data_IF_164802646065
#
_entry.id   IF_164802646065
#
_cell.length_a   1.000
_cell.length_b   1.000
_cell.length_c   1.000
_cell.angle_alpha   90.00
_cell.angle_beta   90.00
_cell.angle_gamma   90.00
#
_symmetry.space_group_name_H-M   'P 1'
#
loop_
_entity.id
_entity.type
_entity.pdbx_description
1 polymer ?
#
# COMPACT_ATOMS: atom_id res chain seq x y z
N UNK A 1 -5.24 -0.80 7.58
CA UNK A 1 -6.00 -0.68 6.44
C UNK A 1 -6.50 0.74 5.84
N UNK A 2 -7.37 1.56 6.68
CA UNK A 2 -7.93 2.95 6.46
C UNK A 2 -6.51 3.46 5.69
N UNK A 3 -4.92 4.03 6.50
CA UNK A 3 -4.35 4.33 5.99
C UNK A 3 -3.90 4.39 4.88
N UNK A 4 -3.82 2.64 4.63
CA UNK A 4 -3.04 2.20 3.26
C UNK A 4 -3.60 2.92 2.20
N UNK A 5 -4.97 2.62 2.45
CA UNK A 5 -6.68 3.12 0.99
C UNK A 5 -6.27 4.00 0.91
N UNK A 6 -6.52 5.38 2.25
CA UNK A 6 -6.61 6.70 1.84
C UNK A 6 -5.03 6.69 1.09
N UNK A 7 -3.78 6.87 1.50
CA UNK A 7 -2.82 6.99 0.55
C UNK A 7 -2.84 6.80 -0.81
N UNK A 8 -3.79 5.41 -1.48
CA UNK A 8 -3.14 4.77 -2.55
C UNK A 8 -4.92 5.57 -3.16
N UNK A 9 -5.69 5.99 -2.92
CA UNK A 9 -6.70 6.87 -3.28
C UNK A 9 -6.43 8.31 -4.13
N UNK A 10 -5.22 8.84 -2.80
CA UNK A 10 -4.56 9.88 -3.31
C UNK A 10 -3.59 10.22 -3.80
N UNK A 11 -2.40 9.02 -4.44
CA UNK A 11 -1.84 8.74 -5.17
C UNK A 11 -2.01 7.00 -5.45
N UNK A 12 -2.39 6.79 -6.69
CA UNK A 12 -2.69 5.55 -7.31
C UNK A 12 -1.33 4.98 -8.13
N UNK A 13 -0.71 5.84 -8.35
CA UNK A 13 0.90 5.75 -8.63
C UNK A 13 2.08 4.74 -7.84
N UNK A 14 1.58 4.69 -6.63
CA UNK A 14 2.93 4.52 -5.93
C UNK A 14 3.12 2.92 -6.16
N UNK A 15 4.89 2.65 -5.89
CA UNK A 15 4.91 1.16 -5.92
C UNK A 15 4.78 0.57 -4.45
N UNK A 16 5.16 -0.65 -4.33
CA UNK A 16 4.63 -1.55 -3.17
C UNK A 16 5.98 -1.14 -2.24
N UNK A 17 7.35 -0.57 -2.69
CA UNK A 17 8.39 -0.06 -1.35
C UNK A 17 7.88 0.71 -0.82
N UNK A 18 7.42 1.89 -1.90
CA UNK A 18 6.86 3.10 -1.21
C UNK A 18 6.08 2.81 -0.30
N UNK A 19 4.69 2.16 -0.52
CA UNK A 19 3.57 2.34 0.76
C UNK A 19 4.45 1.68 1.75
N UNK A 20 5.56 0.45 1.82
CA UNK A 20 6.12 0.05 2.73
C UNK A 20 6.80 1.29 3.60
N UNK A 21 7.42 1.83 2.51
CA UNK A 21 8.43 3.00 3.69
C UNK A 21 7.30 4.16 4.34
N UNK A 22 6.21 4.50 3.19
CA UNK A 22 5.49 5.43 4.12
C UNK A 22 4.60 4.44 5.43
N UNK A 23 4.65 3.16 5.53
CA UNK A 23 3.79 2.83 6.99
C UNK A 23 5.03 2.36 7.77
N UNK A 24 6.17 2.60 7.38
CA UNK A 24 7.29 2.49 8.52
C UNK A 24 7.36 3.51 8.88
N UNK A 25 7.52 4.60 8.40
CA UNK A 25 7.40 6.17 8.36
C UNK A 25 6.29 6.93 9.34
N UNK A 26 5.16 6.64 8.62
CA UNK A 26 3.66 7.43 9.00
C UNK A 26 3.55 6.48 10.41
N UNK A 27 3.42 4.94 10.49
CA UNK A 27 2.73 4.28 11.70
C UNK A 27 3.83 3.18 12.17
N UNK A 28 5.21 3.47 12.33
CA UNK A 28 6.00 2.34 12.76
C UNK A 28 5.65 1.20 12.75
N UNK A 29 4.85 0.31 11.19
CA UNK A 29 4.68 -0.84 11.11
C UNK A 29 5.51 -1.33 10.08
N UNK A 30 6.21 -2.05 9.92
CA UNK A 30 6.85 -2.69 9.07
C UNK A 30 6.10 -4.14 8.85
N UNK A 31 5.77 -3.74 7.10
CA UNK A 31 4.69 -5.02 6.56
C UNK A 31 5.23 -5.30 5.14
N UNK A 32 5.29 -6.24 5.27
CA UNK A 32 6.03 -7.03 3.38
C UNK A 32 5.33 -6.69 2.69
N UNK A 33 5.90 -6.12 1.26
CA UNK A 33 5.35 -6.72 0.02
C UNK A 33 3.86 -7.36 -0.21
N UNK A 34 4.08 -8.69 0.46
CA UNK A 34 2.73 -9.57 0.21
C UNK A 34 1.56 -9.46 0.92
N UNK A 35 2.14 -8.88 2.06
CA UNK A 35 0.94 -8.23 2.93
C UNK A 35 -0.14 -7.27 2.69
N UNK A 36 0.97 -6.43 2.42
CA UNK A 36 0.38 -4.80 1.37
C UNK A 36 -0.35 -4.92 0.27
N UNK A 37 0.34 -5.98 -0.44
CA UNK A 37 -0.61 -6.35 -1.71
C UNK A 37 -1.78 -7.44 -1.53
N UNK A 38 -1.55 -8.38 -0.56
CA UNK A 38 -3.10 -8.85 -0.12
C UNK A 38 -4.00 -8.05 0.73
N UNK A 39 -3.52 -7.08 1.18
CA UNK A 39 -4.54 -6.03 1.79
C UNK A 39 -5.46 -5.11 0.93
N UNK A 40 -4.41 -4.58 -0.14
CA UNK A 40 -5.52 -4.19 -1.09
C UNK A 40 -5.95 -4.60 -2.61
N UNK A 41 -5.65 -5.66 -2.83
CA UNK A 41 -6.50 -6.95 -3.36
C UNK A 41 -7.47 -7.19 -3.02
N UNK A 42 -7.89 -7.40 -1.26
CA UNK A 42 -9.13 -7.38 -0.69
C UNK A 42 -10.13 -6.25 -1.18
N UNK A 43 -9.11 -4.89 -0.92
CA UNK A 43 -10.06 -3.74 -0.75
C UNK A 43 -10.34 -3.17 -2.85
N UNK A 44 -10.32 -4.48 -3.69
CA UNK A 44 -10.52 -4.33 -4.92
C UNK A 44 -9.29 -3.13 -5.50
N UNK A 45 -8.37 -3.07 -5.12
CA UNK A 45 -6.89 -2.82 -6.46
C UNK A 45 -6.34 -3.44 -6.88
N UNK A 46 -6.02 -3.03 -8.59
CA UNK A 46 -5.08 -3.73 -9.14
C UNK A 46 -3.86 -3.40 -9.48
N UNK A 47 -2.87 -4.14 -9.69
CA UNK A 47 -1.34 -4.02 -9.92
C UNK A 47 -1.96 -3.12 -10.88
N UNK A 48 -1.01 -1.87 -11.63
CA UNK A 48 -0.37 -0.95 -12.78
C UNK A 48 -0.40 -2.36 -13.43
N UNK A 49 0.05 -2.75 -14.47
CA UNK A 49 0.79 -3.44 -15.30
C UNK A 49 1.58 -2.25 -15.97
N UNK A 50 2.51 -2.39 -15.95
CA UNK A 50 3.92 -1.48 -16.72
C UNK A 50 4.15 -2.12 -18.17
#
# INVERSE_FOLDING_TARGET
VQFLLGTIQKAPGLYLDELQEMLVQSCGVEVSHTTIWQSLQRAGFTMKKV
#
